data_IF_024504367108
#
_entry.id   IF_024504367108
#
_cell.length_a   1.000
_cell.length_b   1.000
_cell.length_c   1.000
_cell.angle_alpha   90.00
_cell.angle_beta   90.00
_cell.angle_gamma   90.00
#
_symmetry.space_group_name_H-M   'P 1'
#
loop_
_entity.id
_entity.type
_entity.pdbx_description
1 polymer ?
#
# COMPACT_ATOMS: atom_id res chain seq x y z
N UNK A 1 -5.79 6.17 4.35
CA UNK A 1 -5.17 4.62 4.71
C UNK A 1 -3.74 4.54 5.06
N UNK A 2 -3.06 4.60 4.20
CA UNK A 2 -1.55 4.65 3.50
C UNK A 2 -0.32 5.39 4.38
N UNK A 3 -1.31 6.82 4.81
CA UNK A 3 -0.55 7.45 5.74
C UNK A 3 -1.24 7.72 7.34
N UNK A 4 -2.34 7.56 6.95
CA UNK A 4 -3.02 8.03 8.71
C UNK A 4 -3.66 6.26 9.60
N UNK A 5 -3.35 5.43 8.62
CA UNK A 5 -3.83 4.33 9.11
C UNK A 5 -2.95 2.93 8.52
N UNK A 6 -1.69 2.57 8.22
CA UNK A 6 -0.70 1.46 7.77
C UNK A 6 -0.99 0.59 8.13
N UNK A 7 -1.41 0.16 9.23
CA UNK A 7 -1.36 -1.09 9.81
C UNK A 7 -2.52 -1.59 9.05
N UNK A 8 -3.61 -0.93 9.08
CA UNK A 8 -4.90 -1.74 8.06
C UNK A 8 -4.60 -1.90 6.84
N UNK A 9 -3.77 -1.43 6.09
CA UNK A 9 -3.06 -1.62 4.68
C UNK A 9 -2.24 -3.04 4.89
N UNK A 10 -1.38 -3.03 5.63
CA UNK A 10 -0.83 -4.55 6.05
C UNK A 10 -1.37 -5.65 6.72
N UNK A 11 -2.38 -5.47 7.17
CA UNK A 11 -3.05 -6.61 7.86
C UNK A 11 -4.29 -7.06 6.69
N UNK A 12 -4.90 -6.32 5.53
CA UNK A 12 -5.11 -6.89 4.35
C UNK A 12 -4.66 -7.26 3.28
N UNK A 13 -3.38 -7.08 3.53
CA UNK A 13 -2.32 -7.37 2.53
C UNK A 13 -1.87 -8.62 2.67
N UNK A 14 -1.40 -8.84 3.91
CA UNK A 14 -1.15 -10.45 4.85
C UNK A 14 -2.20 -11.20 4.63
N UNK A 15 -3.42 -10.73 4.40
CA UNK A 15 -4.82 -11.59 4.60
C UNK A 15 -4.74 -12.47 3.25
N UNK A 16 -4.72 -11.37 1.82
CA UNK A 16 -4.31 -11.98 0.78
C UNK A 16 -3.44 -12.54 0.61
N UNK A 17 -2.10 -12.65 1.11
CA UNK A 17 -0.67 -13.61 1.53
C UNK A 17 -0.85 -14.71 1.98
N UNK A 18 -1.92 -14.56 3.15
CA UNK A 18 -2.30 -15.97 3.91
C UNK A 18 -2.87 -16.76 2.78
N UNK A 19 -3.87 -15.97 2.41
CA UNK A 19 -5.38 -16.94 1.28
C UNK A 19 -4.51 -17.25 0.17
N UNK A 20 -3.76 -17.10 0.38
CA UNK A 20 -2.48 -17.97 -0.85
C UNK A 20 -2.92 -16.97 -2.40
N UNK A 21 -2.85 -15.78 -2.08
CA UNK A 21 -2.58 -14.93 -3.58
C UNK A 21 -1.44 -14.67 -3.53
N UNK A 22 -0.96 -15.08 -5.10
CA UNK A 22 0.58 -14.85 -5.76
C UNK A 22 0.65 -13.66 -6.34
N UNK A 23 -0.40 -12.75 -6.13
CA UNK A 23 0.17 -11.81 -6.55
C UNK A 23 -0.65 -10.31 -5.56
N UNK A 24 0.01 -9.50 -5.30
CA UNK A 24 -0.24 -8.40 -4.28
C UNK A 24 -0.25 -7.24 -4.67
N UNK A 25 -1.17 -6.07 -5.16
CA UNK A 25 -1.19 -4.72 -5.70
C UNK A 25 -0.93 -3.74 -5.12
N UNK A 26 0.02 -2.66 -4.70
CA UNK A 26 -0.07 -1.43 -3.98
C UNK A 26 -0.68 -1.03 -3.76
N UNK A 27 -1.20 -0.01 -2.87
CA UNK A 27 -2.78 0.80 -2.20
C UNK A 27 -2.33 1.67 -2.72
N UNK A 28 -2.47 2.00 -4.48
CA UNK A 28 -1.72 3.15 -5.06
C UNK A 28 -3.20 3.74 -6.27
N UNK A 29 -3.95 3.36 -5.85
CA UNK A 29 -5.31 3.62 -6.79
C UNK A 29 -5.28 4.95 -6.91
N UNK A 30 -5.39 5.19 -6.02
CA UNK A 30 -6.01 6.88 -5.94
C UNK A 30 -4.92 7.89 -5.70
N UNK A 31 -3.69 7.47 -5.84
CA UNK A 31 -2.13 7.63 -5.32
C UNK A 31 -1.85 8.84 -6.32
N UNK A 32 -2.30 9.75 -6.99
CA UNK A 32 -1.91 10.53 -8.44
C UNK A 32 -2.17 11.80 -7.76
N UNK A 33 -1.79 12.58 -8.84
CA UNK A 33 -1.87 13.99 -8.34
C UNK A 33 -3.45 15.06 -8.23
N UNK A 34 -4.46 14.32 -9.50
CA UNK A 34 -5.88 14.48 -9.43
C UNK A 34 -6.22 14.36 -8.20
N UNK A 35 -6.69 13.02 -8.06
CA UNK A 35 -7.15 12.62 -6.46
C UNK A 35 -6.71 13.30 -5.26
N UNK A 36 -5.40 13.38 -5.72
CA UNK A 36 -4.52 13.50 -3.98
C UNK A 36 -4.94 15.44 -3.55
N UNK A 37 -5.29 15.84 -5.25
CA UNK A 37 -5.00 17.25 -5.01
C UNK A 37 -6.87 17.57 -3.55
N UNK A 38 -8.08 17.15 -4.05
CA UNK A 38 -9.31 16.88 -3.52
C UNK A 38 -8.87 16.58 -2.04
N UNK A 39 -7.52 16.69 -1.51
CA UNK A 39 -7.41 15.89 0.34
C UNK A 39 -6.45 17.40 0.04
N UNK A 40 -5.83 18.00 -0.48
CA UNK A 40 -4.82 19.09 -0.11
C UNK A 40 -3.19 17.96 -0.51
N UNK A 41 -3.30 17.40 -0.83
CA UNK A 41 -1.98 16.64 -1.37
C UNK A 41 -1.20 16.11 -2.74
N UNK A 42 -1.56 17.02 -3.78
CA UNK A 42 -1.44 17.23 -4.97
C UNK A 42 0.09 17.27 -4.87
N UNK A 43 0.99 17.30 -4.33
CA UNK A 43 2.37 17.81 -3.97
C UNK A 43 2.90 16.83 -3.54
N UNK A 44 2.05 15.74 -2.39
CA UNK A 44 2.63 14.70 -1.66
C UNK A 44 2.52 13.00 -2.12
N UNK A 45 2.18 13.04 -3.90
CA UNK A 45 2.07 12.06 -4.72
C UNK A 45 3.64 11.01 -4.71
N UNK A 46 4.92 11.48 -4.45
CA UNK A 46 5.86 10.26 -4.42
C UNK A 46 5.42 9.76 -2.69
N UNK A 47 5.22 10.14 -1.84
CA UNK A 47 5.19 9.95 -0.51
C UNK A 47 4.38 8.98 -0.12
N UNK A 48 3.01 8.92 -1.02
CA UNK A 48 2.30 8.08 -0.53
C UNK A 48 1.95 6.78 -1.61
N UNK A 49 2.77 7.47 -3.08
CA UNK A 49 3.05 5.68 -3.65
C UNK A 49 4.57 5.38 -3.02
N UNK A 50 5.64 5.92 -2.43
CA UNK A 50 6.26 4.81 -1.65
C UNK A 50 6.39 4.40 -0.53
N UNK A 51 5.29 5.36 0.09
CA UNK A 51 5.10 4.76 1.69
C UNK A 51 4.09 2.93 1.06
N UNK A 52 2.96 3.63 0.42
CA UNK A 52 2.14 2.29 -0.24
C UNK A 52 2.46 1.39 -0.70
N UNK A 53 4.11 1.36 -1.33
CA UNK A 53 4.87 -0.10 -2.29
C UNK A 53 5.72 -0.25 -1.02
N UNK A 54 6.20 0.33 -0.13
CA UNK A 54 7.02 0.18 1.61
C UNK A 54 6.09 -1.42 2.53
N UNK A 55 4.66 -0.55 2.65
CA UNK A 55 4.11 -1.79 3.22
C UNK A 55 3.62 -2.77 2.58
N UNK A 56 3.60 -3.09 1.12
CA UNK A 56 3.24 -4.49 0.56
C UNK A 56 5.04 -5.15 0.83
N UNK A 57 6.02 -4.29 0.42
CA UNK A 57 7.08 -5.31 0.69
C UNK A 57 7.60 -5.47 1.97
N UNK A 58 7.08 -4.84 2.97
CA UNK A 58 7.48 -5.39 4.21
C UNK A 58 6.00 -6.30 4.48
N UNK A 59 5.09 -6.58 3.74
CA UNK A 59 4.62 -7.58 4.22
C UNK A 59 5.00 -9.20 3.48
N UNK A 60 5.51 -8.66 2.20
CA UNK A 60 6.64 -9.90 1.78
C UNK A 60 7.69 -10.31 2.25
N UNK A 61 8.05 -9.79 2.86
CA UNK A 61 8.98 -9.88 3.76
C UNK A 61 8.73 -10.96 4.91
N UNK A 62 7.60 -10.65 5.37
CA UNK A 62 7.14 -11.40 7.17
C UNK A 62 6.07 -12.73 6.24
N UNK A 63 5.72 -12.56 5.32
CA UNK A 63 5.17 -14.22 4.36
C UNK A 63 5.72 -15.23 4.16
N UNK A 64 7.31 -14.84 3.96
CA UNK A 64 8.01 -15.62 3.80
C UNK A 64 8.21 -16.71 3.23
N UNK A 65 7.00 -15.08 1.79
CA UNK A 65 6.70 -16.61 0.34
C UNK A 65 7.24 -15.36 -0.91
N UNK A 66 8.06 -15.65 -1.59
CA UNK A 66 7.61 -14.98 -2.78
C UNK A 66 6.76 -14.25 -3.35
N UNK A 67 5.95 -13.68 -3.05
CA UNK A 67 5.07 -13.10 -4.09
C UNK A 67 4.63 -11.53 -4.93
#
# INVERSE_FOLDING_TARGET
MVISRPEWVSEIHQAYAAAGADVIKSHTFGANRVRLADHGYAERVRDFNFRAVKLVRDVREVAGRAI
#
